data_IF_641424189491
#
_entry.id   IF_641424189491
#
_cell.length_a   1.000
_cell.length_b   1.000
_cell.length_c   1.000
_cell.angle_alpha   90.00
_cell.angle_beta   90.00
_cell.angle_gamma   90.00
#
_symmetry.space_group_name_H-M   'P 1'
#
loop_
_entity.id
_entity.type
_entity.pdbx_description
1 polymer ?
#
# COMPACT_ATOMS: atom_id res chain seq x y z
N UNK A 1 -5.35 -8.44 10.64
CA UNK A 1 -6.70 -6.98 9.93
C UNK A 1 -6.80 -6.61 8.88
N UNK A 2 -7.73 -6.38 8.00
CA UNK A 2 -8.17 -5.94 6.41
C UNK A 2 -8.42 -4.54 6.61
N UNK A 3 -8.09 -3.46 6.02
CA UNK A 3 -8.14 -2.90 5.58
C UNK A 3 -8.03 -2.05 4.35
N UNK A 4 -9.16 -1.28 3.57
CA UNK A 4 -9.33 -0.40 2.49
C UNK A 4 -9.24 0.90 2.43
N UNK A 5 -8.07 1.05 1.49
CA UNK A 5 -7.48 2.86 2.21
C UNK A 5 -7.67 3.64 1.11
N UNK A 6 -8.23 4.88 1.02
CA UNK A 6 -8.28 5.41 -0.11
C UNK A 6 -7.80 6.66 0.60
N UNK A 7 -7.33 7.94 -0.37
CA UNK A 7 -6.62 8.52 -0.15
C UNK A 7 -6.77 9.64 0.91
N UNK A 8 -7.99 10.13 1.27
CA UNK A 8 -9.01 10.78 2.40
C UNK A 8 -8.30 9.99 3.72
N UNK A 9 -8.81 8.19 3.65
CA UNK A 9 -8.92 7.70 4.56
C UNK A 9 -7.68 7.33 5.90
N UNK A 10 -6.42 7.48 4.69
CA UNK A 10 -5.19 7.67 5.28
C UNK A 10 -4.89 8.59 6.70
N UNK A 11 -5.50 9.85 6.60
CA UNK A 11 -5.26 10.19 7.29
C UNK A 11 -6.29 10.27 8.69
N UNK A 12 -7.77 9.77 8.79
CA UNK A 12 -8.16 8.64 9.38
C UNK A 12 -7.58 8.00 10.35
N UNK A 13 -6.54 7.31 9.55
CA UNK A 13 -5.64 5.95 10.26
C UNK A 13 -5.24 6.63 11.98
N UNK A 14 -4.97 8.22 11.72
CA UNK A 14 -3.95 8.23 12.91
C UNK A 14 -4.08 8.13 14.30
N UNK A 15 -5.56 7.88 14.68
CA UNK A 15 -6.37 7.93 16.00
C UNK A 15 -6.20 5.95 16.22
N UNK A 16 -6.05 5.40 15.40
CA UNK A 16 -6.22 4.00 15.62
C UNK A 16 -4.69 3.11 16.03
N UNK A 17 -4.80 2.59 17.35
CA UNK A 17 -3.78 2.17 17.69
C UNK A 17 -3.60 0.29 17.66
N UNK A 18 -4.51 -0.05 16.34
CA UNK A 18 -4.55 -1.56 15.77
C UNK A 18 -3.51 -1.57 14.81
N UNK A 19 -2.45 -2.79 14.22
CA UNK A 19 -1.79 -2.73 13.05
C UNK A 19 -2.43 -3.81 12.06
N UNK A 20 -2.50 -3.79 10.65
CA UNK A 20 -3.33 -4.15 10.02
C UNK A 20 -2.37 -5.27 9.31
N UNK A 21 -2.94 -6.67 8.56
CA UNK A 21 -2.05 -7.40 8.17
C UNK A 21 -2.50 -7.45 6.64
N UNK A 22 -3.55 -6.62 6.24
CA UNK A 22 -3.82 -6.75 5.02
C UNK A 22 -4.53 -5.38 4.37
N UNK A 23 -3.86 -4.60 3.53
CA UNK A 23 -4.55 -3.27 3.43
C UNK A 23 -4.64 -3.30 1.59
N UNK A 24 -5.49 -2.69 1.24
CA UNK A 24 -6.18 -2.43 -0.41
C UNK A 24 -5.68 -1.04 -0.47
N UNK A 25 -4.80 -0.36 -1.65
CA UNK A 25 -4.96 0.94 -2.14
C UNK A 25 -5.78 0.98 -3.23
N UNK A 26 -6.89 1.50 -2.99
CA UNK A 26 -7.91 1.57 -3.92
C UNK A 26 -7.51 2.91 -5.06
N UNK A 27 -7.48 2.21 -6.37
CA UNK A 27 -7.11 3.62 -7.56
C UNK A 27 -7.71 4.77 -7.36
N UNK A 28 -7.48 5.79 -8.25
CA UNK A 28 -6.57 5.65 -8.49
C UNK A 28 -5.39 6.58 -7.74
N UNK A 29 -4.27 5.95 -7.54
CA UNK A 29 -2.88 6.58 -7.04
C UNK A 29 -2.02 6.87 -7.79
N UNK A 30 -0.92 7.52 -8.16
CA UNK A 30 0.10 8.13 -8.45
C UNK A 30 1.31 7.60 -7.46
N UNK A 31 2.45 7.25 -8.26
CA UNK A 31 3.26 6.46 -7.43
C UNK A 31 3.81 7.28 -6.20
N UNK A 32 4.10 8.36 -6.23
CA UNK A 32 4.17 9.52 -5.30
C UNK A 32 3.11 8.98 -3.62
N UNK A 33 1.92 8.75 -3.94
CA UNK A 33 1.22 8.90 -2.84
C UNK A 33 1.24 7.78 -2.53
N UNK A 34 1.24 6.53 -3.13
CA UNK A 34 1.51 5.17 -2.79
C UNK A 34 2.73 5.49 -1.84
N UNK A 35 3.79 5.84 -2.43
CA UNK A 35 5.02 5.58 -1.68
C UNK A 35 4.49 6.33 -0.42
N UNK A 36 4.03 7.58 0.02
CA UNK A 36 3.97 8.36 0.74
C UNK A 36 3.25 7.82 1.95
N UNK A 37 2.15 6.66 1.35
CA UNK A 37 0.81 6.21 2.07
C UNK A 37 1.43 5.15 3.33
N UNK A 38 2.87 4.00 2.56
CA UNK A 38 3.37 3.02 2.70
C UNK A 38 3.98 3.52 3.43
N UNK A 39 4.82 4.51 3.64
CA UNK A 39 6.14 5.16 4.19
C UNK A 39 5.47 5.93 5.85
N UNK A 40 4.37 6.53 5.55
CA UNK A 40 3.26 7.19 6.98
C UNK A 40 2.86 5.76 7.75
N UNK A 41 2.29 4.97 7.03
CA UNK A 41 1.94 3.84 7.68
C UNK A 41 3.22 2.95 8.43
N UNK A 42 4.25 3.12 7.90
CA UNK A 42 5.24 2.36 8.60
C UNK A 42 5.75 2.66 10.26
N UNK A 43 5.48 4.21 9.50
CA UNK A 43 6.06 5.27 10.84
C UNK A 43 5.23 5.34 12.08
N UNK A 44 3.97 4.63 11.55
CA UNK A 44 3.08 5.30 12.82
C UNK A 44 3.09 3.62 13.32
N UNK A 45 3.61 2.41 12.48
CA UNK A 45 3.57 1.28 13.20
C UNK A 45 2.11 0.37 13.17
N UNK A 46 1.33 0.80 11.77
CA UNK A 46 0.20 0.23 11.86
C UNK A 46 0.80 -0.89 10.72
N UNK A 47 1.34 -1.42 10.37
CA UNK A 47 1.67 -2.91 9.84
C UNK A 47 2.43 -3.48 10.61
N UNK A 48 1.51 -5.12 10.22
CA UNK A 48 2.00 -6.03 11.33
C UNK A 48 3.57 -6.63 10.36
N UNK A 49 3.55 -7.87 11.25
CA UNK A 49 4.89 -8.35 10.26
C UNK A 49 4.46 -9.13 9.59
N UNK A 50 3.38 -9.34 9.03
CA UNK A 50 3.18 -10.29 8.09
C UNK A 50 2.13 -9.20 7.22
N UNK A 51 2.50 -8.00 7.40
CA UNK A 51 1.53 -7.17 6.63
C UNK A 51 1.47 -7.62 5.02
N UNK A 52 0.42 -7.32 4.29
CA UNK A 52 0.46 -7.21 3.06
C UNK A 52 -0.13 -5.84 2.28
N UNK A 53 0.35 -5.53 1.50
CA UNK A 53 0.03 -4.15 0.86
C UNK A 53 -0.28 -4.52 -0.65
N UNK A 54 -1.48 -4.33 -1.14
CA UNK A 54 -2.32 -4.25 -2.09
C UNK A 54 -2.62 -3.08 -3.18
N UNK A 55 -1.53 -2.41 -4.59
CA UNK A 55 -1.91 -1.69 -4.91
C UNK A 55 -2.37 -1.98 -6.58
N UNK A 56 -3.57 -0.93 -6.55
CA UNK A 56 -3.85 -1.55 -8.23
C UNK A 56 -3.42 -0.09 -8.68
N UNK A 57 -2.85 -0.38 -9.70
CA UNK A 57 -2.71 1.27 -10.32
C UNK A 57 -2.97 0.84 -11.98
N UNK A 58 -2.59 2.04 -12.61
CA UNK A 58 -2.50 1.75 -14.23
C UNK A 58 -0.77 1.24 -14.42
N UNK A 59 -0.94 -0.10 -15.45
CA UNK A 59 0.00 -0.05 -15.85
C UNK A 59 1.65 0.38 -16.16
N UNK A 60 1.21 1.55 -16.77
CA UNK A 60 2.54 2.26 -16.93
C UNK A 60 3.12 2.72 -15.07
N UNK A 61 2.53 2.61 -14.64
CA UNK A 61 2.97 3.02 -13.29
C UNK A 61 4.05 2.51 -12.78
N UNK A 62 5.36 2.32 -12.79
CA UNK A 62 6.59 2.21 -12.09
C UNK A 62 6.87 2.31 -10.60
N UNK A 63 6.11 1.17 -9.61
CA UNK A 63 6.51 1.13 -8.30
C UNK A 63 7.87 0.73 -7.85
N UNK A 64 8.54 1.31 -6.85
CA UNK A 64 9.86 1.21 -6.82
C UNK A 64 10.15 -0.80 -6.24
N UNK A 65 10.86 -0.94 -6.05
CA UNK A 65 11.12 -2.70 -5.88
C UNK A 65 10.88 -2.55 -4.33
N UNK A 66 11.64 -1.14 -3.29
CA UNK A 66 11.12 -1.49 -1.70
C UNK A 66 10.77 0.27 -1.71
N UNK A 67 9.86 -0.13 -0.85
CA UNK A 67 9.40 1.34 -0.10
C UNK A 67 9.13 0.99 1.44
N UNK A 68 9.79 1.80 2.12
CA UNK A 68 10.54 2.04 3.59
C UNK A 68 11.02 0.29 3.80
N UNK A 69 9.87 -0.43 5.04
CA UNK A 69 10.43 -1.63 4.84
C UNK A 69 10.23 -2.53 4.34
N UNK A 70 9.20 -2.10 3.23
CA UNK A 70 8.53 -3.30 2.54
C UNK A 70 9.13 -3.70 1.04
N UNK A 71 8.94 -4.49 0.64
CA UNK A 71 9.37 -5.42 -1.08
C UNK A 71 8.63 -5.83 -2.01
N UNK A 72 8.21 -5.87 -3.09
CA UNK A 72 7.41 -6.06 -4.17
C UNK A 72 7.67 -7.63 -3.83
N UNK A 73 6.38 -8.42 -3.51
CA UNK A 73 6.56 -10.07 -3.51
C UNK A 73 5.98 -9.94 -4.70
N UNK A 74 5.04 -9.77 -5.27
CA UNK A 74 4.24 -10.21 -6.47
C UNK A 74 3.76 -8.17 -7.58
N UNK A 75 3.38 -8.82 -9.10
CA UNK A 75 3.36 -7.96 -9.88
C UNK A 75 2.53 -8.63 -10.91
N UNK A 76 0.81 -8.41 -11.29
CA UNK A 76 0.59 -8.58 -12.38
C UNK A 76 -0.46 -7.81 -13.15
N UNK A 77 -0.07 -7.85 -14.50
CA UNK A 77 -0.87 -6.72 -14.94
C UNK A 77 -2.28 -7.54 -15.99
N UNK A 78 -2.87 -6.87 -15.38
CA UNK A 78 -4.34 -7.25 -16.03
C UNK A 78 -5.31 -6.06 -16.59
N UNK A 79 -4.90 -6.03 -18.41
CA UNK A 79 -5.56 -5.13 -19.24
C UNK A 79 -4.76 -3.96 -19.08
N UNK A 80 -5.35 -2.86 -18.64
CA UNK A 80 -4.46 -1.66 -18.41
C UNK A 80 -4.39 -1.10 -17.26
N UNK A 81 -4.92 -2.46 -16.11
CA UNK A 81 -4.60 -2.19 -14.86
C UNK A 81 -3.37 -3.17 -14.53
N UNK A 82 -2.27 -2.66 -12.86
CA UNK A 82 -1.48 -3.60 -12.25
C UNK A 82 -1.78 -3.41 -10.64
N UNK A 83 -1.71 -4.93 -10.71
CA UNK A 83 -1.78 -5.19 -9.23
C UNK A 83 -0.04 -5.36 -8.88
N UNK A 84 0.23 -5.04 -7.48
CA UNK A 84 1.32 -4.82 -7.24
C UNK A 84 1.33 -5.28 -5.52
N UNK A 85 1.65 -6.30 -4.91
CA UNK A 85 1.80 -6.52 -3.75
C UNK A 85 3.12 -6.45 -2.97
N UNK A 86 3.22 -5.64 -2.21
CA UNK A 86 4.38 -5.14 -1.24
C UNK A 86 4.36 -6.09 0.29
N UNK A 87 5.20 -6.63 0.88
CA UNK A 87 5.34 -7.54 1.56
C UNK A 87 6.61 -6.98 2.76
N UNK A 88 6.78 -7.11 4.20
CA UNK A 88 7.83 -7.21 4.98
C UNK A 88 9.32 -8.12 4.05
#
# INVERSE_FOLDING_TARGET
KFQLLKMDAARALTDLNEQFDLIFLDPPYAKEEIMKTIEELCQRKLLSEEVMVVCETDKAVELPEEVAELGIWKQKIYGISKVTVYVR
#
